data_IF_306897441165
#
_entry.id   IF_306897441165
#
_cell.length_a   1.000
_cell.length_b   1.000
_cell.length_c   1.000
_cell.angle_alpha   90.00
_cell.angle_beta   90.00
_cell.angle_gamma   90.00
#
_symmetry.space_group_name_H-M   'P 1'
#
loop_
_entity.id
_entity.type
_entity.pdbx_description
1 polymer ?
#
# COMPACT_ATOMS: atom_id res chain seq x y z
N UNK A 1 -9.66 7.23 -16.23
CA UNK A 1 -9.33 6.70 -14.80
C UNK A 1 -10.08 5.97 -14.23
N UNK A 2 -9.23 4.40 -13.38
CA UNK A 2 -10.10 3.53 -12.92
C UNK A 2 -9.57 3.50 -11.36
N UNK A 3 -10.37 3.01 -10.73
CA UNK A 3 -10.48 2.73 -9.12
C UNK A 3 -9.42 0.96 -8.94
N UNK A 4 -8.95 1.21 -7.97
CA UNK A 4 -8.21 -0.16 -7.73
C UNK A 4 -8.00 -0.16 -6.09
N UNK A 5 -7.99 -1.35 -5.37
CA UNK A 5 -7.74 -1.05 -4.48
C UNK A 5 -6.50 -2.20 -4.52
N UNK A 6 -5.17 -1.47 -3.58
CA UNK A 6 -4.50 -1.62 -3.26
C UNK A 6 -3.89 -2.66 -2.23
N UNK A 7 -3.38 -3.34 -1.48
CA UNK A 7 -3.12 -3.89 -0.51
C UNK A 7 -1.81 -4.49 -0.51
N UNK A 8 -0.92 -3.69 0.33
CA UNK A 8 0.34 -4.00 0.70
C UNK A 8 1.05 -4.12 2.13
N UNK A 9 1.77 -5.42 2.27
CA UNK A 9 1.45 -6.25 3.38
C UNK A 9 2.64 -5.59 3.90
N UNK A 10 2.57 -5.39 5.62
CA UNK A 10 2.96 -5.27 6.30
C UNK A 10 3.92 -6.50 7.52
N UNK A 11 5.58 -5.72 8.02
CA UNK A 11 6.22 -6.57 9.02
C UNK A 11 5.65 -8.03 9.68
N UNK A 12 4.13 -7.11 10.50
CA UNK A 12 3.27 -7.80 11.00
C UNK A 12 2.23 -8.35 10.66
N UNK A 13 1.19 -9.45 11.38
CA UNK A 13 0.52 -9.89 10.64
C UNK A 13 -1.11 -9.31 9.86
N UNK A 14 -0.81 -8.22 9.62
CA UNK A 14 -1.89 -7.69 8.91
C UNK A 14 -1.33 -6.34 7.79
N UNK A 15 -2.21 -5.84 6.90
CA UNK A 15 -1.96 -5.60 5.27
C UNK A 15 -2.56 -3.98 5.82
N UNK A 16 -1.64 -2.61 5.32
CA UNK A 16 -2.22 -1.47 4.52
C UNK A 16 -3.18 -1.65 3.53
N UNK A 17 -4.31 -1.01 4.01
CA UNK A 17 -5.63 -1.24 2.27
C UNK A 17 -5.80 -0.20 2.21
N UNK A 18 -5.81 0.40 0.92
CA UNK A 18 -6.59 1.75 0.13
C UNK A 18 -7.23 1.43 -1.08
N UNK A 19 -8.11 2.24 -1.27
CA UNK A 19 -8.93 2.40 -2.66
C UNK A 19 -7.89 4.12 -3.19
N UNK A 20 -7.41 3.97 -4.69
CA UNK A 20 -7.21 4.96 -5.09
C UNK A 20 -7.46 5.38 -6.54
N UNK A 21 -7.75 6.26 -7.43
CA UNK A 21 -8.15 6.29 -8.58
C UNK A 21 -7.04 6.05 -9.44
N UNK A 22 -6.24 5.71 -10.58
CA UNK A 22 -5.25 5.43 -11.24
C UNK A 22 -5.61 5.71 -12.61
N UNK A 23 -4.66 5.76 -13.41
CA UNK A 23 -4.24 5.52 -14.94
C UNK A 23 -3.98 3.83 -15.15
N UNK A 24 -3.35 3.24 -14.30
CA UNK A 24 -2.27 2.06 -14.08
C UNK A 24 -1.84 1.96 -12.70
N UNK A 25 -1.77 -0.02 -12.71
CA UNK A 25 -1.48 -0.54 -11.73
C UNK A 25 -0.28 0.09 -10.91
N UNK A 26 0.75 0.16 -11.81
CA UNK A 26 2.13 1.21 -11.38
C UNK A 26 1.65 2.76 -10.49
N UNK A 27 0.93 3.01 -11.24
CA UNK A 27 0.05 4.67 -10.60
C UNK A 27 -0.49 4.23 -9.29
N UNK A 28 -0.94 3.71 -9.27
CA UNK A 28 -1.84 2.92 -8.11
C UNK A 28 -1.28 2.50 -7.00
N UNK A 29 -0.36 1.88 -7.22
CA UNK A 29 0.81 1.36 -6.20
C UNK A 29 1.72 2.57 -5.83
N UNK A 30 1.80 3.77 -6.81
CA UNK A 30 3.00 4.72 -5.70
C UNK A 30 1.92 5.92 -5.26
N UNK A 31 0.39 6.12 -5.55
CA UNK A 31 -0.29 6.42 -4.71
C UNK A 31 -0.36 5.77 -3.02
N UNK A 32 -0.87 4.82 -3.39
CA UNK A 32 -1.10 3.63 -2.24
C UNK A 32 0.32 3.97 -1.40
N UNK A 33 1.75 3.77 -1.62
CA UNK A 33 2.55 4.17 -1.50
C UNK A 33 2.82 5.49 -0.23
N UNK A 34 2.67 6.66 -1.28
CA UNK A 34 2.48 7.63 -0.91
C UNK A 34 1.72 8.17 0.14
N UNK A 35 0.66 7.62 0.06
CA UNK A 35 -0.53 7.62 1.33
C UNK A 35 0.01 6.73 2.59
N UNK A 36 0.91 5.84 2.44
CA UNK A 36 0.78 4.92 3.54
C UNK A 36 2.52 5.87 4.27
N UNK A 37 3.71 6.23 3.68
CA UNK A 37 4.35 7.13 4.41
C UNK A 37 3.77 8.52 4.50
N UNK A 38 2.95 9.19 4.30
CA UNK A 38 2.31 10.37 4.58
C UNK A 38 1.33 9.99 5.90
N UNK A 39 0.68 8.54 6.35
CA UNK A 39 0.08 8.37 7.37
C UNK A 39 1.30 7.74 8.47
N UNK A 40 2.48 7.29 7.64
CA UNK A 40 3.43 7.13 9.14
C UNK A 40 4.46 8.51 9.86
N UNK A 41 4.02 9.49 8.83
CA UNK A 41 4.35 10.57 9.54
C UNK A 41 3.94 11.89 10.52
N UNK A 42 2.57 10.98 10.66
CA UNK A 42 1.82 12.13 11.89
C UNK A 42 1.85 11.00 12.93
N UNK A 43 2.00 11.41 14.22
CA UNK A 43 1.80 11.13 15.98
C UNK A 43 0.25 11.59 16.14
N UNK A 44 -0.73 10.84 15.70
CA UNK A 44 -1.83 10.64 15.87
C UNK A 44 -2.67 9.63 17.13
N UNK A 45 -2.55 10.24 18.17
CA UNK A 45 -2.63 9.35 19.38
C UNK A 45 -3.84 8.44 19.63
N UNK A 46 -5.14 9.10 18.08
CA UNK A 46 -5.61 7.71 17.75
C UNK A 46 -5.90 6.61 17.43
N UNK A 47 -4.93 7.23 16.22
CA UNK A 47 -4.85 6.05 15.21
C UNK A 47 -3.38 4.67 15.84
N UNK A 48 -3.64 3.71 15.27
CA UNK A 48 -2.70 2.65 15.66
C UNK A 48 -1.37 3.53 15.19
N UNK A 49 -0.82 2.33 16.14
CA UNK A 49 1.03 3.30 15.90
C UNK A 49 1.56 3.24 14.91
N UNK A 50 0.81 3.40 13.89
CA UNK A 50 1.76 3.31 12.43
C UNK A 50 3.31 3.97 12.26
N UNK A 51 3.70 4.60 13.65
CA UNK A 51 5.15 5.42 13.30
C UNK A 51 6.19 4.47 13.38
N UNK A 52 5.74 3.25 13.82
CA UNK A 52 6.50 1.93 14.07
C UNK A 52 6.28 0.54 12.76
N UNK A 53 5.12 0.36 11.93
CA UNK A 53 4.87 -0.10 11.11
C UNK A 53 5.92 0.19 9.71
N UNK A 54 6.70 -1.10 9.15
CA UNK A 54 7.37 -1.45 8.04
C UNK A 54 6.84 -2.03 6.85
N UNK A 55 6.46 -2.28 5.98
CA UNK A 55 6.44 -2.83 4.53
C UNK A 55 7.23 -3.98 4.55
N UNK A 56 6.59 -5.20 4.21
CA UNK A 56 7.07 -6.22 3.75
C UNK A 56 6.99 -6.93 2.31
N UNK A 57 7.44 -6.07 1.58
CA UNK A 57 7.36 -5.81 0.12
C UNK A 57 8.85 -5.52 -0.46
N UNK A 58 8.93 -6.94 -1.98
CA UNK A 58 9.71 -6.59 -2.33
C UNK A 58 9.42 -5.75 -3.42
N UNK A 59 10.39 -4.40 -3.50
CA UNK A 59 10.03 -3.42 -4.50
C UNK A 59 11.50 -3.75 -5.86
N UNK A 60 12.11 -4.72 -5.50
CA UNK A 60 12.96 -4.46 -6.65
C UNK A 60 12.49 -5.82 -7.13
N UNK A 61 11.28 -7.09 -7.40
CA UNK A 61 10.37 -7.41 -8.13
C UNK A 61 9.47 -7.00 -9.08
N UNK A 62 8.88 -7.21 -10.25
CA UNK A 62 7.80 -6.75 -10.67
C UNK A 62 6.71 -6.73 -9.42
N UNK A 63 5.87 -5.61 -9.57
CA UNK A 63 4.55 -5.09 -8.51
C UNK A 63 3.43 -6.40 -8.78
N UNK A 64 3.28 -7.24 -10.16
CA UNK A 64 3.09 -8.75 -10.19
C UNK A 64 3.40 -10.36 -9.82
N UNK A 65 4.81 -9.84 -9.39
CA UNK A 65 5.15 -11.14 -8.70
C UNK A 65 4.37 -11.64 -7.78
N UNK A 66 4.29 -13.20 -7.81
CA UNK A 66 3.79 -13.19 -6.58
C UNK A 66 5.43 -13.69 -5.32
N UNK A 67 4.59 -13.24 -4.29
CA UNK A 67 5.08 -13.44 -2.97
C UNK A 67 6.17 -12.38 -2.86
N UNK A 68 5.55 -11.05 -3.62
CA UNK A 68 6.48 -9.53 -3.34
C UNK A 68 5.26 -8.61 -2.42
N UNK A 69 4.80 -9.08 -1.91
CA UNK A 69 3.62 -8.48 -0.83
C UNK A 69 2.78 -7.39 -1.31
N UNK A 70 2.44 -7.10 -2.81
CA UNK A 70 2.00 -6.72 -3.06
C UNK A 70 0.31 -7.03 -3.97
N UNK A 71 -0.55 -6.70 -3.84
CA UNK A 71 -1.95 -7.14 -4.05
C UNK A 71 -2.69 -5.69 -4.64
N UNK A 72 -2.79 -5.71 -5.48
CA UNK A 72 -3.59 -4.56 -6.65
C UNK A 72 -4.87 -5.06 -7.69
N UNK A 73 -5.85 -4.89 -7.22
CA UNK A 73 -7.13 -5.01 -7.92
C UNK A 73 -7.69 -4.14 -8.51
N UNK A 74 -8.17 -3.92 -9.97
CA UNK A 74 -8.88 -3.20 -10.15
C UNK A 74 -10.04 -3.17 -9.73
N UNK A 75 -11.07 -2.37 -9.37
CA UNK A 75 -12.65 -2.39 -8.87
C UNK A 75 -12.96 -0.94 -9.24
N UNK A 76 -14.61 -1.60 -9.37
CA UNK A 76 -15.56 -1.16 -9.99
C UNK A 76 -15.92 0.14 -9.09
#
# INVERSE_FOLDING_TARGET
MKKYRVSLALKIPTNFEIEVNAKTEKDAFKKALGKFYKSTCYDYIQDPDWSNIDLDIDKSVDINAVGNGIDIEEID
#
